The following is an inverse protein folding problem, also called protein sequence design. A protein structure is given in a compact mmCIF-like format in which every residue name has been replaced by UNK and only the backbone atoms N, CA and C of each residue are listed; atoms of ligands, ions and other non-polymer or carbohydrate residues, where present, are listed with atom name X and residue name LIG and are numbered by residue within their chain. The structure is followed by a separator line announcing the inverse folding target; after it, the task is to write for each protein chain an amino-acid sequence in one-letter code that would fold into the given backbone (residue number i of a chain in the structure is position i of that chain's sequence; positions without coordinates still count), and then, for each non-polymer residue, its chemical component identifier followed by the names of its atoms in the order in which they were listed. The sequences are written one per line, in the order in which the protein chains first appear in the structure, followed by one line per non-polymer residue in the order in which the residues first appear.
data_IF_951427776791
#
_entry.id   IF_951427776791
#
_cell.length_a   1.000
_cell.length_b   1.000
_cell.length_c   1.000
_cell.angle_alpha   90.00
_cell.angle_beta   90.00
_cell.angle_gamma   90.00
#
_symmetry.space_group_name_H-M   'P 1'
#
loop_
_entity.id
_entity.type
_entity.pdbx_description
1 polymer ?
#
# COMPACT_ATOMS: atom_id res chain seq x y z
N UNK A 1 -6.64 7.87 37.78
CA UNK A 1 -5.77 9.03 37.19
C UNK A 1 -6.15 9.52 35.75
N UNK A 2 -6.10 10.62 35.27
CA UNK A 2 -6.31 10.90 33.82
C UNK A 2 -5.17 11.06 33.05
N UNK A 3 -4.58 9.57 32.26
CA UNK A 3 -3.73 10.03 31.96
C UNK A 3 -3.62 11.32 30.48
N UNK A 4 -2.47 12.17 30.74
CA UNK A 4 -2.77 13.55 29.53
C UNK A 4 -1.37 13.30 29.14
N UNK A 5 -1.46 13.28 27.71
CA UNK A 5 -0.58 13.11 26.91
C UNK A 5 0.13 14.49 25.72
N UNK A 6 1.00 14.42 25.80
CA UNK A 6 1.19 15.93 25.24
C UNK A 6 1.60 15.48 23.78
N UNK A 7 0.91 16.30 22.66
CA UNK A 7 0.86 15.67 21.18
C UNK A 7 2.04 16.69 20.50
N UNK A 8 2.54 16.25 20.24
CA UNK A 8 3.59 17.66 19.28
C UNK A 8 3.86 17.01 18.17
N UNK A 9 2.67 18.63 17.38
CA UNK A 9 2.32 18.68 16.09
C UNK A 9 3.27 19.67 15.69
N UNK A 10 4.55 20.27 15.67
CA UNK A 10 5.52 20.42 15.46
C UNK A 10 5.99 20.32 14.01
N UNK A 11 5.91 19.20 13.71
CA UNK A 11 7.05 18.14 12.33
C UNK A 11 5.58 17.65 11.60
N UNK A 12 4.41 18.29 11.37
CA UNK A 12 2.83 18.19 10.11
C UNK A 12 3.75 18.73 8.78
N UNK A 13 4.51 19.06 8.50
CA UNK A 13 4.79 19.57 7.38
C UNK A 13 5.27 18.22 6.88
N UNK A 14 6.23 17.49 7.38
CA UNK A 14 6.69 16.36 6.31
C UNK A 14 5.25 15.17 5.89
N UNK A 15 5.27 15.59 4.43
CA UNK A 15 4.39 14.62 3.66
C UNK A 15 5.36 13.09 3.95
N UNK A 16 3.94 12.00 4.31
CA UNK A 16 4.67 10.62 4.37
C UNK A 16 4.73 10.37 2.97
N UNK A 17 5.55 9.51 2.49
CA UNK A 17 5.90 8.98 1.55
C UNK A 17 4.93 8.02 0.96
N UNK A 18 4.05 8.06 0.18
CA UNK A 18 3.19 7.19 -0.64
C UNK A 18 4.29 6.60 -1.89
N UNK A 19 3.76 5.11 -1.88
CA UNK A 19 4.24 4.67 -3.16
C UNK A 19 3.93 5.42 -4.56
N UNK A 20 3.10 6.31 -4.91
CA UNK A 20 2.70 7.38 -5.63
C UNK A 20 2.89 8.80 -5.35
N UNK A 21 3.37 9.98 -5.99
CA UNK A 21 4.01 9.61 -7.11
C UNK A 21 5.02 9.06 -7.15
N UNK A 22 5.39 8.55 -8.05
CA UNK A 22 6.95 7.74 -8.63
C UNK A 22 8.12 8.60 -8.48
N UNK A 23 8.96 8.24 -7.50
CA UNK A 23 10.19 9.13 -7.29
C UNK A 23 11.39 8.83 -8.13
N UNK A 24 11.37 7.80 -8.98
CA UNK A 24 12.70 7.94 -10.05
C UNK A 24 11.83 7.04 -11.44
N UNK A 25 12.97 7.33 -12.55
CA UNK A 25 12.57 6.93 -13.82
C UNK A 25 12.84 5.44 -13.39
N UNK A 26 13.77 4.73 -12.48
CA UNK A 26 13.75 3.53 -12.34
C UNK A 26 12.65 2.48 -11.31
N UNK A 27 12.07 2.98 -10.85
CA UNK A 27 10.64 2.83 -10.53
C UNK A 27 9.48 3.03 -11.40
N UNK A 28 9.47 3.79 -12.82
CA UNK A 28 8.57 3.68 -13.55
C UNK A 28 8.98 2.64 -14.64
N UNK A 29 10.12 2.65 -14.94
CA UNK A 29 10.73 1.24 -15.67
C UNK A 29 10.80 0.37 -15.22
N UNK A 30 10.82 -0.14 -13.72
CA UNK A 30 10.51 -1.56 -12.89
C UNK A 30 9.40 -1.60 -13.13
N UNK A 31 8.14 -0.82 -12.58
CA UNK A 31 7.08 -0.73 -12.88
C UNK A 31 6.13 -1.64 -14.00
N UNK A 32 7.01 -0.65 -15.08
CA UNK A 32 6.12 -1.00 -16.88
C UNK A 32 7.08 -2.87 -16.98
N UNK A 33 8.10 -2.93 -16.56
CA UNK A 33 8.64 -4.38 -16.55
C UNK A 33 7.81 -5.27 -16.32
N UNK A 34 7.69 -5.15 -14.81
CA UNK A 34 6.41 -5.97 -13.91
C UNK A 34 5.47 -6.21 -14.84
N UNK A 35 4.77 -5.01 -15.30
CA UNK A 35 2.95 -5.35 -15.67
C UNK A 35 3.24 -6.16 -16.57
N UNK A 36 5.00 -6.20 -17.63
CA UNK A 36 4.58 -7.02 -18.80
C UNK A 36 4.82 -8.58 -18.34
N UNK A 37 5.49 -9.12 -17.60
CA UNK A 37 5.04 -10.66 -17.08
C UNK A 37 4.10 -11.25 -16.89
N UNK A 38 4.30 -12.28 -17.40
CA UNK A 38 3.26 -13.65 -18.06
C UNK A 38 1.95 -13.79 -17.18
N UNK A 39 2.44 -14.31 -15.94
CA UNK A 39 1.45 -13.91 -14.64
C UNK A 39 0.85 -13.02 -14.23
N UNK A 40 1.29 -11.62 -14.66
CA UNK A 40 0.69 -10.31 -14.18
C UNK A 40 -0.47 -9.80 -15.70
N UNK A 41 0.04 -10.73 -16.75
CA UNK A 41 -1.04 -10.21 -17.97
C UNK A 41 -1.70 -11.50 -18.21
N UNK A 42 -1.83 -12.45 -17.58
CA UNK A 42 -2.78 -13.33 -17.74
C UNK A 42 -3.90 -13.11 -16.66
N UNK A 43 -3.76 -12.68 -15.20
CA UNK A 43 -4.52 -12.60 -14.53
C UNK A 43 -5.53 -10.95 -14.67
N UNK A 44 -4.71 -9.86 -15.46
CA UNK A 44 -5.21 -8.74 -16.44
C UNK A 44 -6.47 -9.07 -17.02
N UNK A 45 -5.66 -10.07 -17.80
CA UNK A 45 -6.55 -10.51 -18.86
C UNK A 45 -7.83 -11.32 -18.95
N UNK A 46 -7.91 -11.52 -17.38
CA UNK A 46 -8.68 -12.64 -16.60
C UNK A 46 -9.51 -11.62 -16.07
N UNK A 47 -9.44 -10.42 -15.93
CA UNK A 47 -10.42 -9.90 -15.02
C UNK A 47 -10.85 -8.59 -15.59
N UNK A 48 -10.12 -8.43 -16.97
CA UNK A 48 -10.92 -7.62 -18.13
C UNK A 48 -12.10 -7.40 -18.15
N UNK A 49 -12.80 -8.42 -18.35
CA UNK A 49 -13.72 -8.11 -19.06
C UNK A 49 -14.82 -7.38 -17.81
N UNK A 50 -14.21 -8.02 -16.52
CA UNK A 50 -15.19 -7.43 -14.83
C UNK A 50 -15.14 -5.58 -15.34
N UNK A 51 -13.52 -5.45 -15.46
CA UNK A 51 -13.63 -3.76 -15.28
C UNK A 51 -14.38 -3.01 -16.38
N UNK A 52 -14.12 -3.57 -17.58
CA UNK A 52 -14.86 -2.87 -18.80
C UNK A 52 -16.43 -2.63 -18.64
N UNK A 53 -16.91 -3.93 -18.11
CA UNK A 53 -18.30 -4.54 -17.79
C UNK A 53 -18.84 -2.71 -16.52
N UNK A 54 -18.43 -2.91 -16.06
CA UNK A 54 -18.83 -2.35 -14.37
C UNK A 54 -18.30 -0.81 -15.00
N UNK A 55 -17.14 -0.40 -15.66
CA UNK A 55 -16.79 1.08 -16.01
C UNK A 55 -17.65 1.29 -17.10
N UNK A 56 -18.65 0.95 -17.88
CA UNK A 56 -19.69 1.46 -18.92
C UNK A 56 -21.18 1.27 -17.90
N UNK A 57 -21.08 0.22 -16.90
CA UNK A 57 -22.61 0.63 -16.19
C UNK A 57 -22.03 1.54 -15.58
N UNK A 58 -21.28 2.25 -14.93
CA UNK A 58 -21.35 3.35 -13.85
C UNK A 58 -21.01 4.30 -14.80
N UNK A 59 -20.66 5.04 -16.28
CA UNK A 59 -20.95 5.95 -17.05
C UNK A 59 -22.30 5.93 -17.29
N UNK A 60 -23.03 5.12 -17.95
CA UNK A 60 -24.21 4.88 -18.35
C UNK A 60 -25.45 5.23 -17.43
N UNK A 61 -25.25 5.55 -16.37
CA UNK A 61 -25.74 5.99 -15.24
C UNK A 61 -25.22 7.40 -14.72
N UNK A 62 -24.26 7.78 -15.23
CA UNK A 62 -24.14 9.47 -15.06
C UNK A 62 -23.67 9.16 -13.52
N UNK A 63 -22.88 8.56 -13.07
CA UNK A 63 -22.10 8.29 -11.19
C UNK A 63 -20.83 8.30 -12.09
N UNK A 64 -20.20 8.64 -13.31
CA UNK A 64 -18.89 9.13 -13.32
C UNK A 64 -18.95 11.12 -13.72
N UNK A 65 -18.10 11.87 -13.27
CA UNK A 65 -17.72 12.78 -13.43
C UNK A 65 -16.88 13.18 -14.63
N UNK A 66 -17.02 14.36 -15.23
CA UNK A 66 -15.96 14.09 -16.12
C UNK A 66 -14.68 14.59 -16.44
N UNK A 67 -14.16 14.43 -15.27
CA UNK A 67 -12.82 14.94 -14.17
C UNK A 67 -12.23 12.96 -14.42
N UNK A 68 -13.34 12.28 -14.19
CA UNK A 68 -12.68 10.78 -13.63
C UNK A 68 -12.24 10.22 -14.95
N UNK A 69 -12.70 10.15 -16.45
CA UNK A 69 -11.59 9.97 -17.10
C UNK A 69 -9.93 10.43 -17.45
N UNK A 70 -9.87 11.28 -16.55
CA UNK A 70 -8.47 11.74 -16.67
C UNK A 70 -7.62 11.70 -15.80
N UNK A 71 -8.01 11.31 -14.92
CA UNK A 71 -7.12 10.90 -13.93
C UNK A 71 -7.06 9.42 -13.71
N UNK A 72 -5.48 9.06 -13.75
CA UNK A 72 -5.03 7.90 -13.33
C UNK A 72 -4.01 7.87 -12.19
N UNK A 73 -4.56 6.96 -11.40
CA UNK A 73 -3.74 6.78 -10.03
C UNK A 73 -4.10 5.28 -10.07
N UNK A 74 -2.64 4.44 -9.54
CA UNK A 74 -2.39 3.43 -9.36
C UNK A 74 -0.63 2.67 -10.06
N UNK A 75 -0.16 1.64 -9.13
CA UNK A 75 1.14 1.20 -9.80
C UNK A 75 1.14 0.38 -10.87
N UNK A 76 1.77 0.74 -11.94
CA UNK A 76 1.46 0.13 -13.46
C UNK A 76 0.57 0.67 -14.15
N UNK A 77 -0.33 1.79 -13.77
CA UNK A 77 -1.28 2.20 -14.75
C UNK A 77 -1.25 3.19 -15.12
N UNK A 78 0.12 4.22 -14.96
CA UNK A 78 0.01 5.48 -15.80
C UNK A 78 0.82 5.49 -17.39
N UNK A 79 0.31 4.94 -18.50
CA UNK A 79 0.52 4.51 -19.17
C UNK A 79 -0.26 4.51 -20.91
N UNK A 80 -1.29 3.96 -19.97
CA UNK A 80 -2.59 3.31 -20.84
C UNK A 80 -3.15 4.79 -21.05
N UNK A 81 -2.93 5.17 -21.97
CA UNK A 81 -4.13 6.98 -22.25
C UNK A 81 -3.85 7.96 -21.95
N UNK A 82 -2.85 8.85 -22.10
CA UNK A 82 -2.71 10.04 -22.67
C UNK A 82 -3.03 10.09 -23.91
N UNK A 83 -3.22 9.18 -24.68
CA UNK A 83 -3.55 9.16 -26.29
C UNK A 83 -5.16 9.45 -26.61
N UNK A 84 -6.20 9.07 -25.32
CA UNK A 84 -6.87 8.39 -25.53
C UNK A 84 -8.22 9.93 -25.67
N UNK A 85 -7.56 10.93 -24.46
CA UNK A 85 -7.78 11.82 -23.48
C UNK A 85 -7.93 13.32 -24.96
N UNK A 86 -6.90 12.62 -25.92
CA UNK A 86 -7.07 14.03 -27.63
C UNK A 86 -7.92 13.14 -28.44
N UNK A 87 -8.12 12.05 -28.42
CA UNK A 87 -8.71 11.47 -29.61
C UNK A 87 -10.56 11.48 -29.17
N UNK A 88 -11.07 11.83 -27.78
CA UNK A 88 -12.40 11.81 -28.03
C UNK A 88 -12.76 13.47 -28.03
N UNK A 89 -11.71 14.00 -29.00
CA UNK A 89 -12.52 15.39 -29.81
C UNK A 89 -12.73 15.21 -31.14
N UNK A 90 -12.91 13.78 -31.55
CA UNK A 90 -12.76 13.84 -33.25
C UNK A 90 -13.31 12.68 -33.42
N UNK A 91 -14.70 12.25 -34.13
CA UNK A 91 -14.81 11.68 -35.18
C UNK A 91 -16.67 10.48 -34.64
N UNK A 92 -17.70 11.16 -34.66
CA UNK A 92 -18.79 10.08 -34.96
C UNK A 92 -18.43 8.74 -35.97
N UNK A 93 -17.88 7.68 -35.18
CA UNK A 93 -18.00 6.43 -35.86
C UNK A 93 -18.39 5.80 -34.33
N UNK A 94 -19.51 5.10 -34.55
CA UNK A 94 -20.01 4.09 -33.61
C UNK A 94 -19.19 3.11 -32.69
N UNK A 95 -17.34 2.92 -32.61
CA UNK A 95 -17.49 1.88 -32.31
C UNK A 95 -16.94 2.30 -30.59
N UNK A 96 -17.96 1.56 -30.13
CA UNK A 96 -18.03 2.03 -28.44
C UNK A 96 -16.17 1.29 -27.61
N UNK A 97 -15.80 2.59 -27.68
CA UNK A 97 -13.83 2.57 -27.00
C UNK A 97 -14.56 1.53 -25.90
N UNK A 98 -13.30 0.54 -25.63
CA UNK A 98 -13.16 -0.54 -25.08
C UNK A 98 -12.91 0.14 -23.26
N UNK A 99 -13.00 1.44 -23.48
CA UNK A 99 -12.02 2.27 -22.11
C UNK A 99 -12.67 1.73 -20.77
N UNK A 100 -11.74 1.97 -19.88
CA UNK A 100 -11.87 0.99 -18.48
C UNK A 100 -11.01 2.24 -17.75
N UNK A 101 -11.64 2.52 -16.53
CA UNK A 101 -11.25 2.65 -15.24
C UNK A 101 -9.94 2.69 -14.73
N UNK A 102 -8.95 2.76 -14.19
CA UNK A 102 -8.01 2.14 -13.92
C UNK A 102 -8.15 1.48 -11.91
N UNK A 103 -7.99 0.38 -12.30
CA UNK A 103 -8.35 -0.36 -10.90
C UNK A 103 -8.18 0.07 -9.61
N UNK A 104 -7.27 1.25 -9.02
CA UNK A 104 -7.55 1.79 -7.86
C UNK A 104 -8.88 2.64 -8.03
N UNK A 105 -9.11 3.08 -9.18
CA UNK A 105 -10.67 4.14 -9.00
C UNK A 105 -11.64 3.44 -9.12
N UNK A 106 -11.51 2.28 -9.67
CA UNK A 106 -12.72 1.80 -10.32
C UNK A 106 -13.21 0.67 -8.54
N UNK A 107 -11.90 0.31 -8.11
CA UNK A 107 -12.32 0.16 -6.62
C UNK A 107 -12.81 1.32 -5.78
N UNK A 108 -12.05 2.05 -5.76
CA UNK A 108 -12.22 3.44 -4.78
C UNK A 108 -13.62 3.99 -5.03
N UNK A 109 -14.49 3.68 -6.26
CA UNK A 109 -15.46 4.51 -6.80
C UNK A 109 -16.77 3.55 -6.55
N UNK A 110 -16.70 2.19 -7.08
CA UNK A 110 -17.58 1.26 -6.19
C UNK A 110 -17.97 0.74 -4.60
N UNK A 111 -16.32 0.71 -3.89
CA UNK A 111 -16.60 0.87 -2.55
C UNK A 111 -17.30 2.17 -1.57
N UNK A 112 -16.76 2.82 -2.38
CA UNK A 112 -17.83 4.55 -1.81
C UNK A 112 -19.62 3.92 -2.10
N UNK A 113 -19.56 3.92 -3.26
CA UNK A 113 -21.49 4.01 -3.43
C UNK A 113 -21.78 2.29 -3.17
N UNK A 114 -20.75 1.31 -2.63
CA UNK A 114 -21.38 0.66 -2.18
C UNK A 114 -21.86 0.99 -0.71
N UNK A 115 -20.66 1.49 -0.23
CA UNK A 115 -21.06 1.60 1.51
C UNK A 115 -22.08 2.70 1.67
N UNK A 116 -22.41 3.62 0.92
CA UNK A 116 -23.68 4.52 0.54
C UNK A 116 -24.81 3.88 0.29
N UNK A 117 -25.35 2.52 -0.34
CA UNK A 117 -25.91 1.61 -0.26
C UNK A 117 -26.33 2.68 -2.01
N UNK A 118 -25.47 3.22 -2.21
CA UNK A 118 -25.66 3.59 -4.22
C UNK A 118 -24.89 2.42 -5.31
N UNK A 119 -25.02 1.78 -4.69
CA UNK A 119 -24.16 0.91 -5.95
C UNK A 119 -25.26 0.16 -6.85
N UNK A 120 -24.81 0.73 -8.18
CA UNK A 120 -26.29 0.07 -8.70
C UNK A 120 -26.49 -1.39 -8.69
N UNK A 121 -27.57 -1.77 -9.00
CA UNK A 121 -28.13 -3.29 -9.21
C UNK A 121 -27.35 -3.97 -10.01
N UNK A 122 -26.65 -3.50 -11.28
CA UNK A 122 -26.35 -3.95 -12.32
C UNK A 122 -24.84 -4.88 -11.57
N UNK A 123 -24.22 -4.08 -11.02
CA UNK A 123 -23.40 -4.19 -10.23
C UNK A 123 -23.41 -5.17 -8.74
N UNK A 124 -23.39 -6.54 -9.00
CA UNK A 124 -23.33 -6.91 -7.49
C UNK A 124 -22.02 -6.83 -6.68
N UNK A 125 -22.40 -6.80 -5.70
CA UNK A 125 -21.54 -6.99 -4.30
C UNK A 125 -20.06 -8.26 -4.82
N UNK A 126 -20.23 -8.67 -5.31
CA UNK A 126 -19.11 -9.93 -5.74
C UNK A 126 -17.89 -9.19 -6.60
N UNK A 127 -19.05 -8.44 -7.96
CA UNK A 127 -18.34 -7.88 -8.23
C UNK A 127 -17.27 -6.64 -7.33
N UNK A 128 -17.87 -5.87 -7.11
CA UNK A 128 -17.08 -4.81 -6.35
C UNK A 128 -16.07 -5.87 -5.53
N UNK A 129 -16.42 -6.75 -4.69
CA UNK A 129 -15.35 -7.76 -4.12
C UNK A 129 -14.43 -7.97 -4.50
N UNK A 130 -14.41 -8.68 -6.78
CA UNK A 130 -13.33 -9.00 -6.84
C UNK A 130 -12.73 -7.88 -8.07
N UNK A 131 -12.89 -6.40 -7.84
CA UNK A 131 -12.30 -5.46 -8.12
C UNK A 131 -11.75 -5.01 -7.04
N UNK A 132 -11.93 -4.74 -5.94
CA UNK A 132 -11.01 -4.34 -5.07
C UNK A 132 -9.85 -5.39 -4.80
N UNK A 133 -10.57 -6.76 -4.73
CA UNK A 133 -9.38 -8.30 -4.45
C UNK A 133 -7.86 -8.23 -5.73
N UNK A 134 -8.85 -7.39 -7.09
CA UNK A 134 -8.01 -7.67 -8.12
C UNK A 134 -6.90 -6.46 -8.02
N UNK A 135 -7.59 -5.10 -7.40
CA UNK A 135 -6.51 -3.56 -7.14
C UNK A 135 -5.68 -3.87 -5.78
N UNK A 136 -6.06 -4.77 -5.33
CA UNK A 136 -4.61 -5.25 -3.85
C UNK A 136 -3.67 -6.14 -4.10
N UNK A 137 -4.19 -7.39 -5.16
CA UNK A 137 -3.53 -8.27 -5.96
C UNK A 137 -2.29 -7.07 -6.83
N UNK A 138 -2.73 -6.12 -7.66
CA UNK A 138 -2.13 -5.48 -8.50
C UNK A 138 -0.64 -5.07 -7.47
N UNK A 139 -1.11 -4.01 -6.74
CA UNK A 139 -0.04 -3.59 -5.28
C UNK A 139 0.74 -4.53 -5.19
N UNK A 140 0.01 -5.58 -4.50
CA UNK A 140 1.02 -6.60 -3.64
C UNK A 140 1.86 -7.18 -4.64
N UNK A 141 1.68 -7.74 -5.49
CA UNK A 141 2.22 -7.97 -6.89
C UNK A 141 3.46 -7.02 -7.32
N UNK A 142 3.52 -5.68 -7.59
CA UNK A 142 4.39 -5.08 -7.87
C UNK A 142 5.22 -4.61 -6.78
N UNK A 143 4.66 -3.98 -5.66
CA UNK A 143 5.53 -3.98 -4.40
C UNK A 143 6.06 -4.81 -3.79
N UNK A 144 5.66 -6.38 -4.32
CA UNK A 144 6.42 -7.17 -3.88
C UNK A 144 7.66 -7.41 -4.51
N UNK A 145 8.17 -7.12 -5.17
CA UNK A 145 9.42 -6.95 -6.21
C UNK A 145 10.52 -5.99 -4.90
N UNK A 146 11.71 -6.54 -4.82
CA UNK A 146 12.33 -5.80 -3.41
C UNK A 146 12.94 -4.60 -3.93
N UNK A 147 13.67 -4.40 -5.71
CA UNK A 147 13.96 -3.39 -5.42
C UNK A 147 12.70 -2.01 -6.06
N UNK A 148 11.70 -2.11 -6.14
CA UNK A 148 10.60 -1.57 -6.28
C UNK A 148 9.92 -0.97 -5.07
N UNK A 149 9.17 -1.92 -3.95
CA UNK A 149 9.24 -1.26 -2.74
C UNK A 149 10.87 -0.26 -2.08
N UNK A 150 12.12 -0.75 -2.04
CA UNK A 150 12.98 -0.08 -1.51
C UNK A 150 12.72 1.28 -1.96
N UNK A 151 12.78 1.50 -3.95
CA UNK A 151 12.06 2.68 -4.35
C UNK A 151 10.93 3.21 -3.58
N UNK A 152 10.42 3.16 -3.78
CA UNK A 152 9.17 3.50 -3.59
C UNK A 152 8.97 4.16 -1.73
N UNK A 153 9.42 2.89 -0.84
CA UNK A 153 9.08 3.03 0.75
C UNK A 153 10.50 3.10 1.59
N UNK A 154 11.76 3.08 0.82
CA UNK A 154 12.94 2.80 1.51
C UNK A 154 12.73 3.81 2.73
N UNK A 155 12.93 4.84 2.45
CA UNK A 155 13.08 5.97 3.15
C UNK A 155 12.38 6.07 4.23
N UNK A 156 11.31 5.67 4.26
CA UNK A 156 10.26 5.60 5.33
C UNK A 156 10.59 4.69 6.50
N UNK A 157 10.54 3.37 5.74
CA UNK A 157 11.02 2.60 6.63
C UNK A 157 12.50 2.38 7.27
N UNK A 158 13.75 3.48 6.37
CA UNK A 158 14.72 4.13 7.55
C UNK A 158 14.29 4.60 8.15
N UNK A 159 13.56 5.76 7.97
CA UNK A 159 12.85 6.73 9.32
C UNK A 159 12.14 5.95 10.16
N UNK A 160 11.50 5.29 10.23
CA UNK A 160 10.84 4.33 11.15
C UNK A 160 12.35 3.49 12.33
N UNK A 161 13.35 3.18 12.23
CA UNK A 161 14.04 2.50 12.09
C UNK A 161 15.09 3.56 13.16
N UNK A 162 15.45 4.69 12.37
CA UNK A 162 16.05 5.80 12.99
C UNK A 162 15.11 6.11 14.06
N UNK A 163 13.75 6.35 14.34
CA UNK A 163 13.04 6.59 15.42
C UNK A 163 13.54 5.59 16.26
N UNK A 164 13.26 4.59 16.01
CA UNK A 164 13.29 3.58 16.84
C UNK A 164 15.04 3.24 17.79
N UNK A 165 15.72 3.49 16.49
CA UNK A 165 17.02 3.76 17.57
C UNK A 165 17.39 4.74 18.64
N UNK A 166 16.80 6.04 18.12
CA UNK A 166 16.80 7.53 18.72
C UNK A 166 15.73 7.19 20.18
N UNK A 167 14.84 6.15 19.95
CA UNK A 167 14.17 6.06 21.58
C UNK A 167 14.94 5.19 22.24
N UNK A 168 15.62 4.14 21.78
CA UNK A 168 16.42 3.65 21.98
C UNK A 168 17.94 4.17 23.22
N UNK A 169 18.69 5.10 22.54
CA UNK A 169 19.65 6.05 23.19
C UNK A 169 19.06 6.57 23.85
N UNK A 170 17.65 6.87 24.08
CA UNK A 170 17.02 8.40 24.62
C UNK A 170 17.48 9.58 24.25
N UNK A 171 17.55 9.79 23.04
CA UNK A 171 17.33 11.07 22.14
C UNK A 171 16.34 11.38 21.73
N UNK A 172 15.41 10.62 21.79
CA UNK A 172 13.65 10.40 21.09
C UNK A 172 13.20 10.69 22.55
N UNK A 173 12.29 11.63 23.31
CA UNK A 173 11.37 11.79 24.07
C UNK A 173 9.94 10.91 23.74
N UNK A 174 9.80 10.97 22.05
CA UNK A 174 8.19 10.89 22.20
C UNK A 174 8.06 9.73 22.44
N UNK A 175 6.81 9.01 22.77
CA UNK A 175 6.62 7.70 23.37
C UNK A 175 5.77 6.82 22.18
N UNK A 176 5.12 8.21 21.31
CA UNK A 176 3.84 7.72 20.08
C UNK A 176 4.17 8.66 18.95
N UNK A 177 4.59 8.20 17.65
CA UNK A 177 4.21 8.91 16.83
C UNK A 177 3.36 8.37 15.46
N UNK A 178 2.58 9.40 15.07
CA UNK A 178 1.18 8.87 14.32
C UNK A 178 1.43 9.70 12.74
N UNK A 179 1.66 8.68 12.33
CA UNK A 179 1.65 9.56 10.84
C UNK A 179 0.55 9.38 9.80
N UNK A 180 -0.01 10.52 9.19
CA UNK A 180 -1.18 10.50 8.76
C UNK A 180 -1.01 10.25 7.14
N UNK A 181 -1.31 8.96 6.44
CA UNK A 181 -1.27 8.52 5.16
C UNK A 181 -2.20 8.24 4.31
N UNK A 182 -1.92 7.02 3.50
CA UNK A 182 -3.03 6.59 2.28
C UNK A 182 -2.83 5.26 2.60
N UNK A 183 -3.80 4.60 2.03
CA UNK A 183 -3.80 3.19 1.75
C UNK A 183 -2.92 2.52 1.21
N UNK A 184 -2.35 3.18 0.04
CA UNK A 184 -1.20 2.85 -0.65
C UNK A 184 0.12 2.56 -0.02
N UNK A 185 -0.06 4.08 0.64
CA UNK A 185 1.61 3.81 2.44
C UNK A 185 1.58 2.42 3.20
N UNK A 186 0.35 2.45 3.60
CA UNK A 186 0.04 0.72 4.12
C UNK A 186 0.43 -0.30 3.43
N UNK A 187 0.30 -0.44 2.31
CA UNK A 187 0.82 -1.59 1.34
C UNK A 187 1.67 -1.36 1.20
N UNK A 188 2.49 -0.08 0.68
CA UNK A 188 3.78 0.13 0.18
C UNK A 188 4.74 -0.48 1.75
N UNK A 189 4.28 0.49 2.73
CA UNK A 189 5.11 -0.71 4.46
C UNK A 189 5.05 -1.59 4.42
N UNK A 190 3.93 -2.60 4.24
CA UNK A 190 4.02 -3.93 4.59
C UNK A 190 4.33 -4.84 3.84
N UNK A 191 5.10 -4.11 2.25
CA UNK A 191 5.96 -4.77 0.73
C UNK A 191 7.39 -4.56 1.65
N UNK A 192 7.42 -3.19 1.90
CA UNK A 192 9.09 -3.11 2.70
C UNK A 192 9.63 -3.44 3.76
N UNK A 193 8.52 -3.49 4.47
CA UNK A 193 9.10 -4.17 5.76
C UNK A 193 8.83 -6.08 5.80
N UNK A 194 8.37 -6.09 4.94
CA UNK A 194 8.63 -7.77 4.23
C UNK A 194 7.81 -8.50 5.47
N UNK A 195 6.68 -7.74 5.55
CA UNK A 195 5.41 -8.69 5.93
C UNK A 195 4.47 -9.75 5.25
N UNK A 196 3.71 -10.18 6.27
CA UNK A 196 2.47 -11.03 5.42
C UNK A 196 1.36 -9.82 4.89
N UNK A 197 1.40 -10.24 3.51
CA UNK A 197 0.63 -9.22 2.92
C UNK A 197 -1.08 -9.98 3.22
N UNK A 198 -1.53 -8.88 3.57
CA UNK A 198 -3.27 -8.94 3.90
C UNK A 198 -3.70 -9.78 2.20
N UNK A 199 -4.65 -10.18 2.19
CA UNK A 199 -5.40 -10.35 0.49
C UNK A 199 -6.31 -9.68 0.39
N UNK A 200 -6.35 -8.31 1.09
CA UNK A 200 -7.69 -7.54 0.94
C UNK A 200 -7.09 -6.13 0.66
N UNK A 201 -7.54 -5.48 0.16
CA UNK A 201 -6.75 -3.54 0.36
C UNK A 201 -7.69 -2.92 1.55
N UNK A 202 -6.39 -2.51 2.48
CA UNK A 202 -6.83 -1.76 3.92
C UNK A 202 -7.76 -1.00 3.86
N UNK A 203 -9.19 -1.34 4.42
CA UNK A 203 -10.25 -0.49 4.39
C UNK A 203 -10.21 0.77 4.81
N UNK A 204 -11.34 2.01 4.71
CA UNK A 204 -10.65 2.91 5.32
C UNK A 204 -10.56 3.32 7.06
N UNK A 205 -9.67 4.23 7.73
CA UNK A 205 -9.31 4.16 8.91
C UNK A 205 -8.43 3.11 9.29
N UNK A 206 -8.25 1.91 8.47
CA UNK A 206 -6.98 1.16 8.50
C UNK A 206 -5.53 1.79 9.10
N UNK A 207 -4.86 1.17 9.96
CA UNK A 207 -3.59 1.45 10.44
C UNK A 207 -2.88 0.96 10.39
N UNK A 208 -1.71 0.94 10.37
CA UNK A 208 -0.20 -0.18 10.91
C UNK A 208 0.21 0.36 11.68
N UNK A 209 0.14 -0.08 13.36
CA UNK A 209 0.70 -0.31 14.26
C UNK A 209 2.31 -0.51 14.39
N UNK A 210 3.27 -0.20 14.92
CA UNK A 210 4.91 -0.69 14.92
C UNK A 210 5.01 -0.36 16.62
N UNK A 211 5.38 -1.51 16.88
CA UNK A 211 5.61 -1.34 18.36
C UNK A 211 6.89 -1.87 18.89
N UNK A 212 7.80 -0.95 19.77
CA UNK A 212 8.92 -1.04 20.13
C UNK A 212 8.87 -1.70 21.26
N UNK A 213 10.06 -3.06 21.94
CA UNK A 213 9.85 -3.59 22.47
C UNK A 213 11.11 -3.64 23.15
N UNK A 214 11.26 -3.94 24.10
CA UNK A 214 12.91 -3.52 25.39
C UNK A 214 12.45 -5.65 26.07
N UNK A 215 13.72 -5.90 25.86
CA UNK A 215 13.27 -7.53 26.62
C UNK A 215 15.12 -7.51 27.27
N UNK A 216 15.28 -7.95 28.73
CA UNK A 216 16.24 -8.18 29.27
C UNK A 216 16.37 -9.65 29.44
N UNK A 217 17.74 -9.90 28.88
CA UNK A 217 18.11 -11.59 28.85
C UNK A 217 19.19 -11.43 29.67
N UNK A 218 19.42 -12.35 30.82
CA UNK A 218 20.46 -12.55 31.98
C UNK A 218 21.44 -13.76 31.32
N UNK A 219 22.67 -12.87 31.22
CA UNK A 219 23.72 -14.13 30.84
C UNK A 219 24.92 -14.08 31.85
N UNK A 220 26.16 -14.31 31.67
CA UNK A 220 26.26 -14.98 32.76
C UNK A 220 28.10 -13.33 32.41
N UNK A 221 27.84 -12.38 31.92
CA UNK A 221 27.92 -10.82 32.29
C UNK A 221 27.22 -10.23 32.76
N UNK A 222 25.92 -10.51 33.07
CA UNK A 222 24.65 -9.51 33.35
C UNK A 222 23.51 -9.33 32.65
N UNK A 223 22.91 -8.47 32.36
CA UNK A 223 21.32 -8.32 31.87
C UNK A 223 22.07 -7.64 30.75
N UNK A 224 22.17 -8.28 29.16
CA UNK A 224 21.86 -7.67 28.07
C UNK A 224 20.40 -7.21 27.64
N UNK A 225 20.36 -6.10 26.81
CA UNK A 225 18.94 -5.51 26.95
C UNK A 225 18.84 -5.78 25.21
N UNK A 226 17.99 -6.50 24.38
CA UNK A 226 17.83 -6.86 23.11
C UNK A 226 16.41 -5.70 22.77
N UNK A 227 16.01 -5.28 21.78
CA UNK A 227 14.88 -4.40 21.15
C UNK A 227 14.72 -4.74 20.22
N UNK A 228 13.16 -5.51 20.13
CA UNK A 228 12.13 -5.69 18.70
C UNK A 228 11.32 -4.80 18.35
N UNK A 229 10.60 -5.20 17.36
CA UNK A 229 9.90 -4.40 16.46
C UNK A 229 8.64 -5.26 16.25
N UNK A 230 7.25 -5.05 16.29
CA UNK A 230 6.13 -5.80 16.50
C UNK A 230 4.71 -4.92 15.53
N UNK A 231 4.44 -5.85 14.45
CA UNK A 231 3.62 -5.08 13.91
C UNK A 231 2.72 -5.47 13.90
N UNK A 232 1.63 -4.44 14.08
CA UNK A 232 -0.15 -5.10 13.43
C UNK A 232 -1.00 -4.56 12.58
N UNK A 233 -1.64 -4.89 11.60
CA UNK A 233 -2.66 -3.91 10.79
C UNK A 233 -4.00 -4.38 11.29
N UNK A 234 -4.81 -2.79 11.83
CA UNK A 234 -5.91 -3.45 12.81
C UNK A 234 -5.90 -3.70 13.56
N UNK A 235 -5.39 -4.37 14.60
CA UNK A 235 -4.86 -5.41 15.62
C UNK A 235 -4.51 -6.15 15.74
N UNK A 236 -5.11 -6.50 14.21
CA UNK A 236 -4.46 -8.01 13.85
C UNK A 236 -2.67 -8.40 13.60
N UNK A 237 -2.00 -8.78 14.15
CA UNK A 237 -0.90 -9.37 14.35
C UNK A 237 -0.25 -9.41 12.69
N UNK A 238 1.27 -8.77 12.31
CA UNK A 238 1.11 -9.37 10.66
C UNK A 238 2.76 -9.99 11.27
N UNK A 239 2.92 -11.06 10.59
CA UNK A 239 4.04 -12.38 10.51
C UNK A 239 5.37 -11.38 10.06
N UNK A 240 6.70 -11.50 10.53
CA UNK A 240 7.31 -11.13 9.44
C UNK A 240 7.65 -12.70 8.46
N UNK A 241 7.79 -11.90 7.42
CA UNK A 241 8.38 -13.06 6.27
C UNK A 241 10.11 -12.94 5.95
N UNK A 242 10.76 -12.21 6.71
CA UNK A 242 12.50 -12.53 6.88
C UNK A 242 12.38 -13.68 6.92
N UNK A 243 13.59 -13.80 6.26
CA UNK A 243 14.59 -15.05 6.44
C UNK A 243 13.92 -16.50 7.19
N UNK A 244 13.80 -17.54 6.42
CA UNK A 244 14.01 -18.62 6.81
C UNK A 244 15.13 -19.19 8.00
N UNK A 245 15.58 -18.05 8.27
CA UNK A 245 17.32 -18.42 9.46
C UNK A 245 16.72 -18.07 10.76
N UNK A 246 15.61 -17.38 10.51
CA UNK A 246 15.38 -17.19 12.21
C UNK A 246 14.23 -17.69 12.40
N UNK A 247 14.32 -19.06 12.12
CA UNK A 247 13.53 -20.28 12.11
C UNK A 247 13.82 -21.16 14.21
N UNK A 248 13.83 -19.96 14.91
CA UNK A 248 13.57 -19.83 16.54
C UNK A 248 12.93 -18.88 17.38
N UNK A 249 13.14 -17.53 16.28
CA UNK A 249 12.66 -16.60 16.65
C UNK A 249 10.57 -16.31 16.52
N UNK A 250 10.15 -16.24 17.21
CA UNK A 250 8.20 -15.73 17.08
C UNK A 250 8.51 -15.05 16.13
N UNK A 251 7.95 -15.17 14.42
CA UNK A 251 8.06 -14.42 13.69
C UNK A 251 7.41 -12.77 13.83
N UNK A 252 6.88 -12.56 14.77
CA UNK A 252 6.08 -11.50 15.29
C UNK A 252 6.68 -10.28 16.19
N UNK A 253 8.15 -10.69 16.10
CA UNK A 253 9.12 -9.88 16.64
C UNK A 253 10.22 -10.12 15.86
N UNK A 254 10.24 -8.76 15.56
CA UNK A 254 11.39 -8.50 14.13
C UNK A 254 12.98 -8.08 14.88
N UNK A 255 13.93 -8.28 14.99
CA UNK A 255 15.37 -7.77 15.99
C UNK A 255 15.83 -6.41 15.60
N UNK A 256 15.57 -5.20 16.45
CA UNK A 256 15.93 -3.63 15.73
C UNK A 256 17.19 -3.54 15.15
N UNK A 257 17.99 -4.25 15.74
CA UNK A 257 19.39 -4.58 14.68
C UNK A 257 19.56 -5.26 13.56
N UNK A 258 18.94 -6.27 13.10
CA UNK A 258 19.00 -7.04 12.22
C UNK A 258 18.21 -6.15 11.13
N UNK A 259 16.41 -5.56 11.40
CA UNK A 259 16.17 -4.81 10.39
C UNK A 259 17.05 -3.73 9.96
N UNK A 260 17.37 -3.11 10.70
CA UNK A 260 18.53 -1.77 10.28
C UNK A 260 19.78 -2.27 9.19
N UNK A 261 20.16 -3.54 9.39
CA UNK A 261 21.37 -3.85 8.97
C UNK A 261 21.08 -4.78 7.26
N UNK A 262 19.58 -5.40 7.78
CA UNK A 262 19.06 -5.45 5.98
C UNK A 262 18.78 -4.31 5.42
N UNK A 263 18.07 -2.81 5.62
CA UNK A 263 18.19 -1.92 5.20
C UNK A 263 19.48 -0.84 4.29
N UNK A 264 20.59 -1.30 4.93
CA UNK A 264 21.51 -0.71 4.66
C UNK A 264 22.50 -1.49 3.53
N UNK A 265 21.57 -3.18 2.78
CA UNK A 265 21.86 -3.68 2.21
C UNK A 265 21.82 -3.63 0.71
#
# INVERSE_FOLDING_TARGET
ERLTFDVDVSRTDIMIPDPQPRRSIEQATLEEKLTKEAEFMEKEKLMKPLAIRVTKILRSQGLLALGAENLNFGVGEDGKERTSSLKFRSNNTGEQSNYQLSWSQLSEITKCLRVRSLLPSSISVTDQENISKHAAWRWFYLLGNSRLHHLAMGEMVKLIVSNSQRQVSGVESNKLIIYSAHDSTLIGLICALHLEKPSLWPEYGSYLKIELFEQSFEDASGYDKQYFLRFSLNDKLLKSMWGSEFAGLQREFVPLNELKDFLDR
#
